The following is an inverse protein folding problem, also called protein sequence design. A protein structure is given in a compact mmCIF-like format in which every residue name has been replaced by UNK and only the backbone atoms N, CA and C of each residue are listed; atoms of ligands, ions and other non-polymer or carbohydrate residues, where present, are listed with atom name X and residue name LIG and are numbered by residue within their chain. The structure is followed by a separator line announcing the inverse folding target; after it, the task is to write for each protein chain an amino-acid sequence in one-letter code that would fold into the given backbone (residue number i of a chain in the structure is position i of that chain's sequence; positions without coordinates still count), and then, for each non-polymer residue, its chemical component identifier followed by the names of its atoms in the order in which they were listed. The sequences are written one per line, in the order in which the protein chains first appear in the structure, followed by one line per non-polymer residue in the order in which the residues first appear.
data_IF_879222131241
#
_entry.id   IF_879222131241
#
_cell.length_a   1.000
_cell.length_b   1.000
_cell.length_c   1.000
_cell.angle_alpha   90.00
_cell.angle_beta   90.00
_cell.angle_gamma   90.00
#
_symmetry.space_group_name_H-M   'P 1'
#
loop_
_entity.id
_entity.type
_entity.pdbx_description
1 polymer ?
#
# COMPACT_ATOMS: atom_id res chain seq x y z
N UNK A 1 4.26 5.42 7.07
CA UNK A 1 4.71 4.68 5.44
C UNK A 1 4.18 5.99 4.38
N UNK A 2 4.80 5.87 3.57
CA UNK A 2 4.43 6.57 1.95
C UNK A 2 4.46 5.76 1.00
N UNK A 3 4.66 4.50 0.95
CA UNK A 3 4.24 3.45 -0.23
C UNK A 3 3.60 2.33 0.49
N UNK A 4 2.32 1.68 0.09
CA UNK A 4 1.95 0.57 0.00
C UNK A 4 2.19 -0.68 -1.23
N UNK A 5 1.41 -1.89 -1.13
CA UNK A 5 0.92 -2.91 -2.47
C UNK A 5 -0.24 -3.65 -1.58
N UNK A 6 -1.19 -3.64 -3.15
CA UNK A 6 -2.33 -4.05 -2.59
C UNK A 6 -2.74 -5.52 -3.11
N UNK A 7 -3.34 -6.38 -2.85
CA UNK A 7 -4.14 -7.75 -3.96
C UNK A 7 -5.08 -6.81 -5.29
N UNK A 8 -5.70 -7.48 -6.01
CA UNK A 8 -6.01 -7.31 -6.44
C UNK A 8 -7.09 -6.06 -6.22
N UNK A 9 -7.67 -4.80 -7.09
CA UNK A 9 -8.59 -3.84 -6.62
C UNK A 9 -9.79 -4.49 -6.92
N UNK A 10 -10.83 -4.21 -5.90
CA UNK A 10 -12.08 -4.47 -6.14
C UNK A 10 -12.96 -2.92 -6.37
N UNK A 11 -13.58 -2.73 -7.91
CA UNK A 11 -14.22 -1.68 -8.38
C UNK A 11 -15.44 -1.70 -7.93
N UNK A 12 -16.18 -1.01 -7.07
CA UNK A 12 -17.41 -0.69 -6.86
C UNK A 12 -18.77 -0.52 -7.79
N UNK A 13 -17.91 0.36 -8.84
CA UNK A 13 -18.92 1.06 -9.64
C UNK A 13 -18.54 0.82 -11.34
N UNK A 14 -19.36 1.17 -12.34
CA UNK A 14 -19.03 1.59 -13.64
C UNK A 14 -17.94 2.22 -14.16
N UNK A 15 -17.50 3.32 -13.16
CA UNK A 15 -16.11 3.58 -12.87
C UNK A 15 -15.08 3.15 -12.45
N UNK A 16 -14.59 3.13 -13.40
CA UNK A 16 -12.74 2.63 -13.73
C UNK A 16 -12.33 3.70 -13.07
N UNK A 17 -11.23 4.06 -12.50
CA UNK A 17 -10.00 4.99 -12.96
C UNK A 17 -9.16 3.99 -13.88
N UNK A 18 -8.92 5.06 -15.11
CA UNK A 18 -7.32 5.00 -15.91
C UNK A 18 -6.14 5.16 -15.08
N UNK A 19 -6.02 3.86 -14.92
CA UNK A 19 -4.46 3.92 -14.35
C UNK A 19 -3.21 3.72 -15.31
N UNK A 20 -2.36 4.29 -14.79
CA UNK A 20 -1.80 5.01 -13.52
C UNK A 20 -2.57 6.01 -13.66
N UNK A 21 -2.81 6.64 -12.17
CA UNK A 21 -3.63 7.80 -11.94
C UNK A 21 -3.03 8.16 -10.92
N UNK A 22 -3.10 10.20 -10.45
CA UNK A 22 -2.84 10.48 -9.35
C UNK A 22 -3.72 11.38 -8.85
N UNK A 23 -5.24 11.15 -9.30
CA UNK A 23 -6.66 11.60 -9.08
C UNK A 23 -7.14 10.87 -7.88
N UNK A 24 -6.90 10.11 -7.65
CA UNK A 24 -7.29 9.08 -6.28
C UNK A 24 -6.58 9.07 -4.61
N UNK A 25 -7.91 8.92 -3.80
CA UNK A 25 -7.24 9.75 -2.50
C UNK A 25 -7.71 8.21 -1.91
N UNK A 26 -6.69 7.48 -0.65
CA UNK A 26 -6.54 6.73 -0.02
C UNK A 26 -6.44 6.83 1.04
N UNK A 27 -7.97 5.80 1.84
CA UNK A 27 -8.45 5.92 2.92
C UNK A 27 -8.05 4.46 3.79
N UNK A 28 -7.49 4.10 4.86
CA UNK A 28 -7.72 3.08 5.56
C UNK A 28 -7.81 3.35 7.47
N UNK A 29 -8.55 2.46 7.91
CA UNK A 29 -9.23 2.13 9.24
C UNK A 29 -8.75 3.42 9.96
N UNK A 30 -7.68 3.36 10.49
CA UNK A 30 -7.36 4.17 11.54
C UNK A 30 -7.05 5.75 10.96
N UNK A 31 -7.77 6.12 10.32
CA UNK A 31 -7.37 7.39 9.17
C UNK A 31 -8.35 8.01 8.94
N UNK A 32 -9.42 9.03 9.48
CA UNK A 32 -10.58 9.74 9.32
C UNK A 32 -10.74 10.31 7.76
N UNK A 33 -9.31 10.81 7.50
CA UNK A 33 -9.55 11.69 6.31
C UNK A 33 -8.82 10.48 5.12
N UNK A 34 -9.01 10.81 4.21
CA UNK A 34 -8.47 10.11 2.40
C UNK A 34 -7.30 11.12 2.22
N UNK A 35 -5.87 10.51 2.14
CA UNK A 35 -5.25 10.96 1.80
C UNK A 35 -4.66 10.99 0.20
N UNK A 36 -4.19 12.38 -0.70
CA UNK A 36 -3.78 11.63 -2.01
C UNK A 36 -3.09 11.00 -2.13
N UNK A 37 -3.07 10.01 -3.25
CA UNK A 37 -2.51 8.75 -3.86
C UNK A 37 -1.70 8.90 -5.26
N UNK A 38 -0.79 8.39 -5.18
CA UNK A 38 -0.17 8.00 -6.87
C UNK A 38 -0.64 6.63 -6.74
N UNK A 39 -1.36 6.28 -8.11
CA UNK A 39 -1.49 4.62 -7.60
C UNK A 39 -1.22 4.07 -9.74
N UNK A 40 -0.03 2.96 -9.47
CA UNK A 40 0.28 2.54 -10.33
C UNK A 40 -0.45 0.81 -10.63
N UNK A 41 -0.45 0.33 -11.94
CA UNK A 41 -1.08 -1.09 -11.84
C UNK A 41 0.02 -1.98 -11.76
N UNK A 42 -0.31 -3.27 -11.58
CA UNK A 42 0.73 -4.61 -11.61
C UNK A 42 0.10 -5.86 -11.97
N UNK A 43 0.39 -6.84 -12.71
CA UNK A 43 -0.41 -8.26 -12.80
C UNK A 43 -0.40 -8.73 -11.59
N UNK A 44 0.91 -8.92 -11.18
CA UNK A 44 0.87 -9.53 -9.88
C UNK A 44 1.13 -8.86 -8.47
N UNK A 45 0.98 -9.73 -7.27
CA UNK A 45 1.53 -8.74 -6.13
C UNK A 45 2.94 -8.84 -6.01
N UNK A 46 3.98 -9.50 -6.54
CA UNK A 46 4.95 -9.96 -6.29
C UNK A 46 5.65 -8.43 -7.24
N UNK A 47 4.86 -7.94 -8.16
CA UNK A 47 5.60 -7.31 -9.09
C UNK A 47 5.40 -6.03 -8.45
N UNK A 48 4.15 -5.61 -7.94
CA UNK A 48 3.58 -4.01 -7.20
C UNK A 48 4.75 -4.27 -5.54
N UNK A 49 5.07 -5.26 -5.21
CA UNK A 49 6.13 -5.12 -3.78
C UNK A 49 7.55 -4.66 -4.56
N UNK A 50 7.95 -5.45 -5.89
CA UNK A 50 9.32 -5.26 -6.00
C UNK A 50 9.10 -3.93 -6.41
N UNK A 51 8.12 -3.34 -7.22
CA UNK A 51 8.20 -1.82 -7.83
C UNK A 51 8.32 -0.74 -6.51
N UNK A 52 7.35 -1.26 -5.72
CA UNK A 52 7.16 -0.43 -3.98
C UNK A 52 8.24 -0.53 -3.32
N UNK A 53 9.52 -1.55 -3.50
CA UNK A 53 10.32 -1.79 -2.90
C UNK A 53 11.75 -0.71 -3.97
N UNK A 54 11.50 -1.15 -5.13
CA UNK A 54 13.05 -0.33 -6.20
C UNK A 54 12.80 0.44 -5.62
N UNK A 55 12.01 1.41 -5.16
CA UNK A 55 11.95 2.93 -5.13
C UNK A 55 12.68 3.36 -3.73
N UNK A 56 13.26 2.59 -2.79
CA UNK A 56 14.07 2.34 -1.91
C UNK A 56 15.41 2.07 -1.63
N UNK A 57 15.99 2.56 -2.25
CA UNK A 57 17.46 2.14 -2.94
C UNK A 57 18.58 2.05 -2.18
N UNK A 58 18.31 1.09 -0.93
CA UNK A 58 19.38 0.09 -0.30
C UNK A 58 19.48 -0.87 0.16
N UNK A 59 19.79 -2.18 -0.34
CA UNK A 59 19.75 -3.42 0.65
C UNK A 59 18.02 -3.89 0.99
N UNK A 60 17.35 -4.08 0.46
CA UNK A 60 15.98 -4.89 1.43
C UNK A 60 16.91 -6.45 1.74
N UNK A 61 17.34 -6.20 2.83
CA UNK A 61 17.58 -7.41 3.67
C UNK A 61 16.09 -8.51 3.44
N UNK A 62 16.42 -9.33 1.96
CA UNK A 62 15.11 -10.43 2.38
C UNK A 62 14.01 -10.86 3.36
N UNK A 63 12.62 -10.27 2.46
CA UNK A 63 11.83 -10.84 3.86
C UNK A 63 11.90 -12.31 4.15
N UNK A 64 12.43 -12.38 5.55
CA UNK A 64 12.30 -13.86 6.14
C UNK A 64 11.34 -14.40 5.39
N UNK A 65 10.92 -15.21 4.81
CA UNK A 65 10.08 -16.26 4.28
C UNK A 65 9.00 -16.69 5.21
N UNK A 66 8.44 -15.48 5.81
CA UNK A 66 7.13 -15.95 6.81
C UNK A 66 5.74 -16.09 5.93
N UNK A 67 5.97 -18.10 6.06
CA UNK A 67 4.74 -18.65 5.47
C UNK A 67 3.89 -17.97 6.29
N UNK A 68 2.53 -18.07 5.87
CA UNK A 68 1.31 -18.36 6.24
C UNK A 68 0.65 -16.91 6.94
N UNK A 69 0.13 -16.25 5.59
CA UNK A 69 -0.68 -15.05 5.65
C UNK A 69 -1.65 -15.29 4.16
N UNK A 70 -1.23 -16.28 3.20
CA UNK A 70 -2.07 -16.69 2.24
C UNK A 70 -3.48 -18.49 2.92
N UNK A 71 -3.07 -18.47 4.35
CA UNK A 71 -4.13 -19.35 4.86
C UNK A 71 -5.02 -18.61 5.38
N UNK A 72 -5.38 -17.47 5.80
CA UNK A 72 -6.46 -16.63 6.03
C UNK A 72 -7.02 -15.66 5.36
N UNK A 73 -7.02 -16.76 4.07
CA UNK A 73 -8.41 -16.34 3.41
C UNK A 73 -9.69 -16.88 3.90
N UNK A 74 -10.14 -16.01 4.31
CA UNK A 74 -11.71 -16.55 4.39
C UNK A 74 -12.45 -17.40 3.23
N UNK A 75 -12.87 -18.75 3.03
CA UNK A 75 -13.38 -19.45 2.40
C UNK A 75 -14.08 -18.74 1.19
N UNK A 76 -13.75 -18.83 0.04
CA UNK A 76 -14.31 -18.09 -1.26
C UNK A 76 -15.73 -18.07 -1.17
N UNK A 77 -16.07 -16.79 -0.69
CA UNK A 77 -17.70 -16.85 -1.25
C UNK A 77 -17.70 -16.29 -2.86
N UNK A 78 -18.20 -17.56 -3.55
CA UNK A 78 -18.08 -17.48 -4.85
C UNK A 78 -19.01 -15.97 -5.28
N UNK A 79 -18.46 -15.05 -5.34
CA UNK A 79 -19.03 -13.81 -6.13
C UNK A 79 -18.53 -13.92 -7.05
N UNK A 80 -19.15 -14.81 -8.11
CA UNK A 80 -19.31 -14.49 -9.65
C UNK A 80 -19.57 -13.00 -10.30
N UNK A 81 -18.48 -12.17 -10.72
CA UNK A 81 -18.94 -10.87 -11.36
C UNK A 81 -18.12 -10.14 -10.38
N UNK A 82 -17.17 -9.99 -9.53
CA UNK A 82 -16.23 -9.11 -9.13
C UNK A 82 -15.55 -8.00 -9.97
N UNK A 83 -15.79 -7.18 -10.27
CA UNK A 83 -15.39 -6.13 -11.26
C UNK A 83 -14.22 -5.69 -10.33
N UNK A 84 -12.85 -6.92 -11.01
CA UNK A 84 -11.57 -7.01 -10.47
C UNK A 84 -10.74 -6.52 -11.34
N UNK A 85 -9.62 -5.47 -10.67
CA UNK A 85 -8.19 -4.83 -11.08
C UNK A 85 -7.31 -5.08 -10.78
N UNK A 86 -6.29 -4.55 -11.64
CA UNK A 86 -4.93 -5.23 -11.11
C UNK A 86 -4.30 -5.13 -9.52
N UNK A 87 -3.23 -5.31 -9.75
CA UNK A 87 -2.64 -5.17 -8.31
C UNK A 87 -2.39 -3.87 -8.46
N UNK A 88 -1.90 -3.56 -7.32
CA UNK A 88 -1.77 -1.79 -6.78
C UNK A 88 -0.44 -1.33 -6.22
N UNK A 89 0.45 -0.37 -6.31
CA UNK A 89 1.38 0.31 -6.13
C UNK A 89 0.84 1.72 -5.27
N UNK A 90 0.54 2.07 -4.11
CA UNK A 90 0.29 3.13 -3.91
C UNK A 90 1.03 3.91 -2.86
N UNK A 91 1.47 5.22 -3.63
CA UNK A 91 2.21 6.33 -3.07
C UNK A 91 1.62 7.39 -2.78
N UNK A 92 1.61 7.99 -1.20
CA UNK A 92 0.73 8.36 -0.40
C UNK A 92 1.78 9.89 -0.81
N UNK A 93 1.34 11.02 -0.93
CA UNK A 93 1.45 12.54 -1.08
C UNK A 93 1.83 12.63 0.63
N UNK A 94 1.55 12.38 1.84
CA UNK A 94 1.75 12.40 3.55
C UNK A 94 1.93 11.05 3.71
N UNK A 95 2.66 10.56 4.73
CA UNK A 95 3.01 9.81 5.28
C UNK A 95 1.83 9.48 6.16
N UNK A 96 1.46 8.04 6.34
CA UNK A 96 0.42 7.25 6.78
C UNK A 96 1.07 6.89 8.40
N UNK A 97 0.26 6.59 9.58
CA UNK A 97 0.50 6.11 10.81
C UNK A 97 0.29 4.75 10.64
N UNK A 98 0.55 3.05 10.69
CA UNK A 98 0.12 1.90 11.16
C UNK A 98 -0.48 1.18 9.88
N UNK A 99 -0.66 2.01 8.49
CA UNK A 99 -0.37 0.56 7.30
C UNK A 99 -0.67 -0.62 6.99
N UNK A 100 -0.65 -1.32 7.68
CA UNK A 100 -0.72 -2.77 8.06
C UNK A 100 -1.18 -3.76 7.09
N UNK A 101 -1.15 -5.23 6.50
CA UNK A 101 -1.30 -5.83 5.42
C UNK A 101 -2.03 -6.97 6.44
N UNK A 102 -2.81 -6.88 5.17
CA UNK A 102 -4.33 -8.12 5.27
C UNK A 102 -5.30 -6.98 6.04
N UNK A 103 -5.48 -5.78 5.74
CA UNK A 103 -6.68 -4.59 6.02
C UNK A 103 -6.88 -4.26 4.65
N UNK A 104 -7.92 -3.72 4.85
CA UNK A 104 -8.50 -3.30 3.56
C UNK A 104 -8.45 -1.96 3.87
N UNK A 105 -8.40 -1.15 2.28
CA UNK A 105 -8.21 0.33 2.62
C UNK A 105 -9.24 0.72 1.54
N UNK A 106 -10.03 1.87 1.27
CA UNK A 106 -10.92 2.08 0.27
C UNK A 106 -10.15 3.30 -0.60
N UNK A 107 -10.64 3.41 -1.83
CA UNK A 107 -10.35 4.26 -2.60
C UNK A 107 -11.04 5.46 -3.38
N UNK A 108 -11.16 6.31 -3.13
CA UNK A 108 -11.70 7.75 -3.60
C UNK A 108 -11.45 8.59 -4.16
N UNK A 109 -12.76 9.14 -5.55
CA UNK A 109 -12.05 10.16 -6.30
C UNK A 109 -13.00 11.18 -5.81
N UNK A 110 -12.91 12.06 -5.12
CA UNK A 110 -13.40 13.54 -4.57
C UNK A 110 -14.12 12.25 -3.56
N UNK A 111 -15.53 12.82 -3.53
CA UNK A 111 -16.85 12.76 -2.60
C UNK A 111 -16.97 10.91 -3.00
N UNK A 112 -16.53 10.60 -4.20
CA UNK A 112 -17.05 9.13 -4.52
C UNK A 112 -15.90 7.84 -4.32
N UNK A 113 -16.48 6.95 -3.46
CA UNK A 113 -15.68 5.63 -3.24
C UNK A 113 -15.88 4.89 -4.74
N UNK A 114 -14.89 4.83 -5.67
CA UNK A 114 -14.32 4.07 -6.49
C UNK A 114 -14.22 2.61 -6.43
N UNK A 115 -13.36 2.15 -5.32
CA UNK A 115 -13.64 0.71 -5.07
C UNK A 115 -12.57 0.55 -3.34
N UNK A 116 -11.81 -0.95 -4.00
CA UNK A 116 -11.07 -0.75 -2.24
C UNK A 116 -10.19 -2.11 -2.58
N UNK A 117 -9.26 -2.00 -2.49
CA UNK A 117 -8.27 -3.12 -2.01
C UNK A 117 -7.43 -3.37 -1.01
N UNK A 118 -6.86 -5.02 -0.84
CA UNK A 118 -6.64 -5.28 0.58
C UNK A 118 -5.21 -5.06 0.66
N UNK A 119 -4.47 -4.43 1.74
CA UNK A 119 -3.34 -4.50 1.51
C UNK A 119 -2.35 -5.62 2.09
N UNK A 120 -1.78 -5.62 1.31
CA UNK A 120 -0.42 -6.97 1.05
C UNK A 120 0.87 -6.67 1.80
N UNK A 121 0.95 -5.25 1.89
CA UNK A 121 2.19 -4.52 2.81
C UNK A 121 2.63 -3.88 2.41
N UNK A 122 3.66 -2.80 3.00
CA UNK A 122 3.77 -1.37 3.23
C UNK A 122 5.46 -1.01 3.44
N UNK A 123 5.83 0.32 3.22
CA UNK A 123 7.08 0.69 3.41
C UNK A 123 7.12 1.46 4.77
N UNK A 124 7.67 1.22 5.50
CA UNK A 124 8.06 1.99 6.93
C UNK A 124 8.81 3.10 6.49
N UNK A 125 8.36 4.01 6.78
CA UNK A 125 9.12 5.40 7.23
C UNK A 125 10.69 5.42 7.18
N UNK A 126 11.27 4.38 8.41
CA UNK A 126 12.34 3.58 8.87
C UNK A 126 12.94 3.33 7.67
N UNK A 127 12.32 2.34 7.24
CA UNK A 127 13.09 1.86 5.89
C UNK A 127 13.78 3.07 4.77
N UNK A 128 12.92 3.81 4.79
CA UNK A 128 12.57 4.81 3.80
C UNK A 128 14.39 5.38 4.05
N UNK A 129 14.18 6.13 5.43
CA UNK A 129 15.01 6.87 6.10
C UNK A 129 16.10 6.06 6.12
N UNK A 130 16.44 5.06 5.15
CA UNK A 130 18.13 4.19 5.20
C UNK A 130 18.78 4.85 4.26
N UNK A 131 17.97 5.38 3.30
CA UNK A 131 18.31 6.29 1.63
C UNK A 131 18.62 7.40 1.47
N UNK A 132 19.09 7.54 1.00
CA UNK A 132 19.44 8.76 0.25
C UNK A 132 18.24 9.57 -0.23
N UNK A 133 18.06 10.39 -0.06
CA UNK A 133 18.66 11.79 0.98
C UNK A 133 19.20 11.71 2.62
N UNK A 134 18.45 10.91 2.84
CA UNK A 134 18.23 10.43 4.44
C UNK A 134 19.14 10.17 5.62
N UNK A 135 20.63 10.43 4.80
CA UNK A 135 21.55 9.93 5.12
C UNK A 135 22.43 10.00 6.56
N UNK A 136 21.58 11.05 7.36
CA UNK A 136 22.27 11.52 8.61
C UNK A 136 20.69 11.26 9.83
N UNK A 137 20.12 9.59 9.66
CA UNK A 137 18.77 9.31 10.50
C UNK A 137 19.85 8.63 11.29
N UNK A 138 20.35 9.21 12.83
CA UNK A 138 21.29 8.47 13.43
C UNK A 138 19.68 8.42 14.63
N UNK A 139 19.54 7.02 15.44
CA UNK A 139 18.52 6.84 16.48
C UNK A 139 18.92 7.05 17.79
N UNK A 140 20.66 7.21 17.92
CA UNK A 140 20.69 7.59 19.03
C UNK A 140 21.03 9.04 19.46
N UNK A 141 20.45 10.02 18.30
CA UNK A 141 19.66 10.94 18.54
C UNK A 141 18.28 11.85 18.73
N UNK A 142 17.55 9.93 19.00
CA UNK A 142 16.48 10.04 19.53
C UNK A 142 16.12 9.02 20.80
N UNK A 143 17.21 8.54 21.28
CA UNK A 143 16.82 7.92 22.49
C UNK A 143 16.88 9.00 23.81
N UNK A 144 15.84 8.71 24.41
CA UNK A 144 15.87 9.69 25.63
C UNK A 144 15.99 8.67 26.58
N UNK A 145 17.71 9.67 26.84
CA UNK A 145 18.54 9.06 28.29
C UNK A 145 17.26 9.00 29.18
N UNK A 146 17.25 8.09 30.67
CA UNK A 146 16.05 8.19 31.70
C UNK A 146 17.58 8.43 32.55
#
# INVERSE_FOLDING_TARGET
MRRCWTGPAVWINSLKPTLPTDCVQFQWQNKWRPVNCRISPFNTVQEAADAASAACTRTVIRPVKGDQLSAIMPEEVSEVDRNTGPCLVIELAEPMRCVASGQWAALYMGNCCVGGAMICGSISLWHEGQNSPYTNWDYANYELHY
#
